data_IF_075851619900
#
_entry.id   IF_075851619900
#
_cell.length_a   1.000
_cell.length_b   1.000
_cell.length_c   1.000
_cell.angle_alpha   90.00
_cell.angle_beta   90.00
_cell.angle_gamma   90.00
#
_symmetry.space_group_name_H-M   'P 1'
#
loop_
_entity.id
_entity.type
_entity.pdbx_description
1 polymer ?
#
# COMPACT_ATOMS: atom_id res chain seq x y z
N UNK A 1 9.85 -52.10 -27.96
CA UNK A 1 9.34 -50.60 -28.76
C UNK A 1 10.69 -49.71 -29.62
N UNK A 2 9.56 -49.79 -31.11
CA UNK A 2 11.11 -49.39 -32.15
C UNK A 2 11.45 -48.25 -31.32
N UNK A 3 12.99 -47.64 -31.47
CA UNK A 3 13.75 -46.66 -31.05
C UNK A 3 12.90 -45.24 -32.09
N UNK A 4 12.70 -45.38 -32.35
CA UNK A 4 11.86 -44.07 -33.15
C UNK A 4 10.37 -43.45 -31.84
N UNK A 5 9.62 -44.43 -31.62
CA UNK A 5 8.88 -44.25 -30.22
C UNK A 5 9.42 -43.90 -29.11
N UNK A 6 9.95 -44.21 -28.70
CA UNK A 6 10.88 -44.15 -26.86
C UNK A 6 11.38 -42.90 -27.40
N UNK A 7 12.21 -41.94 -29.07
CA UNK A 7 12.76 -41.23 -28.72
C UNK A 7 11.55 -40.31 -28.53
N UNK A 8 10.28 -40.14 -29.53
CA UNK A 8 9.39 -39.05 -29.46
C UNK A 8 8.19 -39.40 -27.75
N UNK A 9 8.23 -40.35 -27.11
CA UNK A 9 8.00 -40.02 -25.63
C UNK A 9 8.83 -39.77 -24.65
N UNK A 10 9.97 -39.54 -25.03
CA UNK A 10 11.32 -38.67 -24.06
C UNK A 10 11.33 -37.45 -24.60
N UNK A 11 11.16 -37.17 -25.84
CA UNK A 11 10.96 -35.75 -26.16
C UNK A 11 9.48 -35.16 -25.46
N UNK A 12 8.51 -35.91 -25.55
CA UNK A 12 7.11 -35.67 -24.93
C UNK A 12 7.35 -34.96 -23.33
N UNK A 13 7.42 -36.38 -22.69
CA UNK A 13 8.30 -36.02 -21.56
C UNK A 13 9.34 -34.82 -21.11
N UNK A 14 10.10 -34.56 -21.81
CA UNK A 14 10.85 -33.51 -21.86
C UNK A 14 10.20 -31.88 -22.07
N UNK A 15 9.40 -31.88 -23.09
CA UNK A 15 8.26 -31.02 -22.95
C UNK A 15 7.37 -30.43 -21.43
N UNK A 16 7.03 -31.81 -21.31
CA UNK A 16 5.82 -31.52 -20.01
C UNK A 16 7.03 -31.30 -18.73
N UNK A 17 7.70 -31.77 -18.93
CA UNK A 17 9.02 -31.42 -17.68
C UNK A 17 9.01 -29.46 -17.62
N UNK A 18 9.81 -29.91 -18.61
CA UNK A 18 9.98 -27.45 -19.06
C UNK A 18 8.68 -27.20 -18.85
N UNK A 19 7.52 -27.47 -19.25
CA UNK A 19 6.43 -26.56 -19.17
C UNK A 19 5.97 -26.64 -17.80
N UNK A 20 5.66 -27.37 -16.96
CA UNK A 20 6.16 -27.69 -15.08
C UNK A 20 6.70 -26.99 -15.24
N UNK A 21 8.37 -26.85 -15.28
CA UNK A 21 9.25 -25.56 -14.30
C UNK A 21 8.62 -24.50 -14.90
N UNK A 22 8.02 -23.89 -16.03
CA UNK A 22 7.95 -22.93 -16.32
C UNK A 22 6.60 -22.20 -15.72
N UNK A 23 5.36 -23.06 -15.19
CA UNK A 23 4.73 -22.66 -14.64
C UNK A 23 4.64 -22.56 -13.40
N UNK A 24 5.90 -23.66 -12.63
CA UNK A 24 6.43 -23.51 -11.11
C UNK A 24 6.95 -22.11 -10.71
N UNK A 25 7.78 -21.57 -12.01
CA UNK A 25 8.44 -20.64 -12.06
C UNK A 25 7.71 -19.25 -11.98
N UNK A 26 6.49 -19.25 -12.80
CA UNK A 26 5.76 -18.12 -13.02
C UNK A 26 5.14 -17.05 -12.27
N UNK A 27 4.60 -17.55 -10.89
CA UNK A 27 4.27 -16.94 -9.54
C UNK A 27 5.28 -16.21 -9.06
N UNK A 28 6.43 -16.72 -9.02
CA UNK A 28 8.16 -16.04 -8.03
C UNK A 28 8.48 -14.98 -9.49
N UNK A 29 8.31 -15.00 -10.71
CA UNK A 29 8.65 -14.30 -11.48
C UNK A 29 7.84 -12.94 -12.19
N UNK A 30 6.57 -13.18 -11.89
CA UNK A 30 5.31 -12.40 -12.06
C UNK A 30 5.85 -11.51 -10.53
N UNK A 31 5.46 -12.17 -9.28
CA UNK A 31 5.47 -11.34 -7.89
C UNK A 31 6.91 -10.39 -7.98
N UNK A 32 8.04 -10.52 -8.67
CA UNK A 32 9.18 -9.71 -8.36
C UNK A 32 9.24 -8.56 -9.73
N UNK A 33 8.53 -8.82 -10.65
CA UNK A 33 8.09 -7.68 -11.55
C UNK A 33 7.01 -7.06 -11.04
N UNK A 34 5.54 -7.72 -10.55
CA UNK A 34 4.93 -6.61 -9.59
C UNK A 34 5.43 -5.87 -9.08
N UNK A 35 6.24 -6.40 -8.27
CA UNK A 35 6.62 -5.08 -6.64
C UNK A 35 7.49 -4.46 -6.92
N UNK A 36 7.98 -4.45 -8.20
CA UNK A 36 9.38 -3.63 -8.58
C UNK A 36 8.39 -2.73 -9.46
N UNK A 37 7.50 -2.47 -10.27
CA UNK A 37 6.42 -1.78 -11.10
C UNK A 37 5.66 -0.94 -9.64
N UNK A 38 4.99 -1.37 -8.55
CA UNK A 38 4.15 -1.28 -7.44
C UNK A 38 5.32 0.20 -7.12
N UNK A 39 6.55 -0.64 -6.89
CA UNK A 39 7.70 0.56 -6.00
C UNK A 39 7.86 1.76 -7.01
N UNK A 40 7.91 1.48 -8.14
CA UNK A 40 8.14 2.65 -9.49
C UNK A 40 6.79 4.01 -9.01
N UNK A 41 5.79 2.98 -9.04
CA UNK A 41 4.24 4.10 -9.29
C UNK A 41 4.33 4.57 -7.85
N UNK A 42 4.72 4.11 -6.86
CA UNK A 42 4.53 4.98 -5.24
C UNK A 42 5.45 5.74 -5.53
N UNK A 43 7.12 5.87 -5.81
CA UNK A 43 7.37 6.81 -6.26
C UNK A 43 7.37 8.02 -6.88
N UNK A 44 6.56 7.81 -8.23
CA UNK A 44 5.86 8.44 -9.04
C UNK A 44 5.15 9.06 -8.66
N UNK A 45 4.05 8.77 -7.86
CA UNK A 45 2.56 9.56 -6.92
C UNK A 45 3.90 10.23 -5.81
N UNK A 46 4.61 9.72 -5.23
CA UNK A 46 5.46 10.25 -3.94
C UNK A 46 6.35 11.93 -4.68
N UNK A 47 6.11 11.92 -5.81
CA UNK A 47 6.73 12.88 -6.55
C UNK A 47 5.84 14.02 -7.44
N UNK A 48 4.56 13.18 -8.15
CA UNK A 48 3.63 14.23 -8.43
C UNK A 48 2.78 14.77 -6.86
N UNK A 49 2.66 14.49 -6.30
CA UNK A 49 2.07 15.07 -4.51
C UNK A 49 3.18 16.69 -4.61
N UNK A 50 4.47 16.22 -4.78
CA UNK A 50 5.41 17.46 -5.05
C UNK A 50 5.03 18.34 -6.01
N UNK A 51 4.58 18.51 -6.66
CA UNK A 51 4.33 19.01 -7.74
C UNK A 51 2.97 19.44 -8.21
N UNK A 52 1.63 18.61 -7.42
CA UNK A 52 0.48 19.13 -7.83
C UNK A 52 0.53 20.97 -7.56
N UNK A 53 -0.64 21.34 -8.20
CA UNK A 53 -1.03 23.00 -7.81
C UNK A 53 -1.96 23.27 -6.63
N UNK A 54 -1.75 24.16 -6.14
CA UNK A 54 -2.58 24.49 -4.92
C UNK A 54 -3.72 24.46 -4.80
N UNK A 55 -4.30 24.98 -5.34
CA UNK A 55 -5.71 24.89 -5.53
C UNK A 55 -6.41 23.43 -5.80
N UNK A 56 -5.73 22.35 -6.42
CA UNK A 56 -6.43 21.64 -6.33
C UNK A 56 -6.25 20.74 -4.42
N UNK A 57 -4.85 20.59 -4.18
CA UNK A 57 -4.80 20.36 -2.67
C UNK A 57 -5.79 21.17 -1.74
N UNK A 58 -5.89 22.34 -1.88
CA UNK A 58 -7.31 23.17 -1.07
C UNK A 58 -8.50 22.71 -1.04
N UNK A 59 -8.81 22.07 -2.78
CA UNK A 59 -10.82 21.36 -2.30
C UNK A 59 -10.52 19.94 -1.83
N UNK A 60 -9.13 18.99 -2.24
CA UNK A 60 -8.69 17.48 -0.97
C UNK A 60 -9.02 17.64 0.23
N UNK A 61 -8.16 18.58 0.77
CA UNK A 61 -8.28 19.19 2.02
C UNK A 61 -10.06 19.55 2.49
N UNK A 62 -10.32 20.43 1.76
CA UNK A 62 -11.77 20.81 2.14
C UNK A 62 -12.81 19.67 2.23
N UNK A 63 -12.63 19.04 1.34
CA UNK A 63 -13.37 17.80 1.35
C UNK A 63 -13.20 16.68 2.44
N UNK A 64 -11.86 16.07 3.07
CA UNK A 64 -11.39 15.48 4.16
C UNK A 64 -11.65 16.53 5.46
N UNK A 65 -12.15 17.52 5.38
CA UNK A 65 -12.01 17.95 7.08
C UNK A 65 -13.68 18.52 6.49
N UNK A 66 -14.40 18.03 5.93
CA UNK A 66 -15.62 17.67 6.00
C UNK A 66 -16.16 16.58 6.63
N UNK A 67 -15.74 15.31 5.67
CA UNK A 67 -16.02 14.25 6.27
C UNK A 67 -15.13 13.75 7.91
N UNK A 68 -14.21 14.99 8.32
CA UNK A 68 -13.85 14.64 9.44
C UNK A 68 -14.91 15.23 10.07
N UNK A 69 -15.73 16.49 10.02
CA UNK A 69 -17.02 17.11 11.04
C UNK A 69 -18.09 15.85 10.35
N UNK A 70 -18.35 14.88 9.78
CA UNK A 70 -19.20 13.97 10.02
C UNK A 70 -19.22 12.99 10.51
N UNK A 71 -17.68 12.59 10.83
CA UNK A 71 -17.15 11.27 11.39
C UNK A 71 -17.39 11.78 12.93
N UNK A 72 -16.66 13.47 12.89
CA UNK A 72 -16.99 13.44 14.28
C UNK A 72 -18.67 13.89 15.34
N UNK A 73 -19.25 13.76 13.84
CA UNK A 73 -20.51 13.70 14.53
C UNK A 73 -21.11 12.00 14.97
N UNK A 74 -20.49 11.27 14.08
CA UNK A 74 -21.28 10.20 14.22
C UNK A 74 -20.32 9.22 15.47
N UNK A 75 -21.42 8.53 15.98
CA UNK A 75 -20.96 7.78 16.99
C UNK A 75 -20.19 6.78 16.83
N UNK A 76 -19.05 6.69 15.88
CA UNK A 76 -18.73 5.61 15.21
C UNK A 76 -17.57 5.37 16.65
N UNK A 77 -17.37 4.32 16.80
CA UNK A 77 -16.41 4.10 17.72
C UNK A 77 -14.95 3.11 17.17
N UNK A 78 -13.62 4.03 16.89
CA UNK A 78 -13.07 3.30 16.40
C UNK A 78 -12.47 1.72 16.45
N UNK A 79 -12.06 0.78 16.19
CA UNK A 79 -12.43 -0.55 16.82
C UNK A 79 -12.52 -1.82 16.08
N UNK A 80 -12.73 -1.75 14.71
CA UNK A 80 -12.63 -3.07 13.68
C UNK A 80 -11.66 -3.18 13.97
N UNK A 81 -10.95 -4.46 13.97
CA UNK A 81 -9.14 -5.07 13.30
C UNK A 81 -9.15 -4.86 12.03
N UNK A 82 -8.19 -3.64 12.15
CA UNK A 82 -7.76 -3.38 10.55
C UNK A 82 -7.19 -4.57 9.84
N UNK A 83 -6.63 -5.85 10.40
CA UNK A 83 -6.84 -6.75 9.24
C UNK A 83 -8.06 -7.47 8.99
N UNK A 84 -9.09 -7.22 9.42
CA UNK A 84 -10.45 -7.94 9.09
C UNK A 84 -11.32 -7.42 7.98
N UNK A 85 -10.56 -6.48 7.28
CA UNK A 85 -11.44 -6.07 5.80
C UNK A 85 -11.16 -7.00 4.99
N UNK A 86 -11.92 -7.48 3.97
CA UNK A 86 -12.06 -8.34 3.08
C UNK A 86 -11.05 -7.88 1.97
N UNK A 87 -10.54 -8.94 1.29
CA UNK A 87 -9.12 -8.31 0.18
C UNK A 87 -10.05 -7.38 -0.93
N UNK A 88 -9.87 -6.68 -1.80
CA UNK A 88 -10.07 -6.02 -3.03
C UNK A 88 -10.30 -7.45 -3.57
N UNK A 89 -10.67 -8.23 -4.71
CA UNK A 89 -10.63 -9.22 -5.76
C UNK A 89 -9.43 -9.08 -6.71
N UNK A 90 -9.53 -7.67 -6.79
CA UNK A 90 -8.33 -7.52 -8.15
C UNK A 90 -7.76 -6.74 -7.86
N UNK A 91 -5.83 -6.39 -7.10
CA UNK A 91 -5.45 -5.38 -7.31
C UNK A 91 -4.71 -5.09 -8.32
N UNK A 92 -5.08 -3.79 -8.87
CA UNK A 92 -4.08 -2.99 -9.99
C UNK A 92 -3.51 -1.71 -9.54
N UNK A 93 -2.71 -1.33 -10.63
CA UNK A 93 -2.28 -0.17 -10.40
C UNK A 93 -2.95 0.71 -9.67
N UNK A 94 -3.87 1.13 -10.78
CA UNK A 94 -5.22 2.09 -10.37
C UNK A 94 -5.92 2.05 -9.75
N UNK A 95 -5.57 0.52 -8.36
CA UNK A 95 -6.30 0.33 -7.09
C UNK A 95 -5.29 1.30 -6.21
N UNK A 96 -4.29 0.96 -6.65
CA UNK A 96 -3.09 1.89 -5.80
C UNK A 96 -3.00 3.10 -5.47
N UNK A 97 -3.04 3.54 -7.08
CA UNK A 97 -3.69 4.94 -7.32
C UNK A 97 -4.42 5.84 -6.46
N UNK A 98 -5.55 5.38 -6.79
CA UNK A 98 -6.94 5.75 -6.16
C UNK A 98 -7.22 5.85 -4.81
N UNK A 99 -6.53 4.89 -3.73
CA UNK A 99 -6.86 4.51 -2.52
C UNK A 99 -5.23 5.75 -2.00
N UNK A 100 -4.75 6.20 -2.74
CA UNK A 100 -3.58 7.03 -1.80
C UNK A 100 -3.93 7.79 -1.45
N UNK A 101 -3.88 8.16 -0.28
CA UNK A 101 -4.84 9.54 -0.11
C UNK A 101 -3.26 10.63 0.62
N UNK A 102 -2.23 10.38 0.91
CA UNK A 102 -1.14 11.33 1.30
C UNK A 102 0.29 10.52 1.27
N UNK A 103 1.45 10.91 1.91
CA UNK A 103 2.57 10.24 2.22
C UNK A 103 3.05 10.45 4.03
N UNK A 104 3.20 9.67 4.34
CA UNK A 104 4.23 10.25 5.67
C UNK A 104 5.25 9.81 5.82
N UNK A 105 6.02 11.20 6.31
CA UNK A 105 7.43 11.00 6.45
C UNK A 105 7.67 10.80 7.80
N UNK A 106 8.65 9.95 8.20
CA UNK A 106 9.11 10.30 9.81
C UNK A 106 10.66 10.54 9.67
N UNK A 107 11.44 11.45 9.36
CA UNK A 107 12.43 11.53 9.11
C UNK A 107 14.16 11.04 9.84
N UNK A 108 13.49 11.14 11.42
CA UNK A 108 14.40 10.49 12.12
C UNK A 108 14.61 8.68 12.04
N UNK A 109 13.71 8.13 11.33
CA UNK A 109 14.13 6.30 11.47
C UNK A 109 14.07 6.40 9.50
N UNK A 110 14.00 7.65 9.01
CA UNK A 110 14.23 7.72 7.41
C UNK A 110 13.27 6.70 6.64
N UNK A 111 11.98 7.11 7.41
CA UNK A 111 10.56 6.58 7.26
C UNK A 111 9.83 7.22 5.72
N UNK A 112 9.22 6.62 4.30
CA UNK A 112 8.60 7.66 3.91
C UNK A 112 7.40 6.41 2.80
N UNK A 113 6.15 6.52 3.42
CA UNK A 113 5.66 5.62 3.41
C UNK A 113 4.56 6.31 2.26
N UNK A 114 3.22 5.67 1.36
CA UNK A 114 2.30 6.04 1.13
C UNK A 114 1.19 5.81 2.28
N UNK A 115 0.52 6.90 2.32
CA UNK A 115 -1.03 6.69 3.19
C UNK A 115 -2.14 5.89 2.05
N UNK A 116 -2.71 4.89 2.46
CA UNK A 116 -4.13 4.41 1.73
C UNK A 116 -5.24 4.76 2.79
N UNK A 117 -6.41 5.16 1.95
CA UNK A 117 -7.36 5.27 2.52
C UNK A 117 -8.14 3.87 3.16
N UNK A 118 -7.48 2.54 2.95
CA UNK A 118 -8.21 1.32 3.09
C UNK A 118 -6.99 0.34 3.88
N UNK A 119 -7.24 -0.44 5.21
CA UNK A 119 -6.82 -0.76 5.58
C UNK A 119 -6.94 -2.36 5.60
N UNK A 120 -6.24 -3.10 4.17
CA UNK A 120 -5.99 -4.47 4.03
C UNK A 120 -4.64 -4.93 3.99
N UNK A 121 -4.63 -6.33 4.07
CA UNK A 121 -2.66 -6.95 4.23
C UNK A 121 -2.32 -6.43 3.11
N UNK A 122 -3.05 -6.35 1.49
CA UNK A 122 -2.44 -5.62 0.65
C UNK A 122 -1.65 -4.55 0.48
N UNK A 123 -2.43 -3.28 1.26
CA UNK A 123 -2.34 -1.88 1.35
C UNK A 123 -1.08 -1.78 2.51
N UNK A 124 -1.17 -2.87 4.02
CA UNK A 124 -0.52 -2.78 4.49
C UNK A 124 1.37 -3.33 4.34
N UNK A 125 1.25 -4.35 3.55
CA UNK A 125 1.90 -4.76 2.61
C UNK A 125 2.91 -3.59 1.73
N UNK A 126 2.61 -2.95 1.52
CA UNK A 126 2.97 -1.67 0.28
C UNK A 126 2.74 0.10 1.18
N UNK A 127 2.82 0.07 2.32
CA UNK A 127 2.81 1.71 2.75
C UNK A 127 1.87 1.48 4.50
N UNK A 128 1.23 2.27 4.74
CA UNK A 128 1.19 2.70 6.06
C UNK A 128 -1.22 3.09 5.53
N UNK A 129 -2.07 2.08 6.28
CA UNK A 129 -3.18 2.62 5.88
C UNK A 129 -3.79 3.12 6.69
N UNK A 130 -5.11 4.14 6.65
CA UNK A 130 -5.58 5.16 7.49
C UNK A 130 -6.45 3.91 8.23
N UNK A 131 -6.83 3.94 9.58
CA UNK A 131 -7.81 2.78 9.85
C UNK A 131 -8.71 3.49 9.87
N UNK A 132 -9.89 2.33 9.62
CA UNK A 132 -11.38 2.62 9.26
C UNK A 132 -12.21 3.58 10.44
N UNK A 133 -13.14 4.40 10.72
CA UNK A 133 -13.84 5.10 11.34
C UNK A 133 -12.76 6.16 11.92
N UNK A 134 -11.54 6.46 11.39
CA UNK A 134 -10.80 7.19 12.17
C UNK A 134 -11.04 8.64 11.15
N UNK A 135 -10.51 9.91 12.02
CA UNK A 135 -9.94 10.90 10.59
C UNK A 135 -8.90 11.29 9.77
N UNK A 136 -9.67 11.83 8.64
CA UNK A 136 -8.60 12.04 7.57
C UNK A 136 -7.11 12.16 8.37
N UNK A 137 -5.92 12.55 8.44
CA UNK A 137 -4.82 12.89 8.59
C UNK A 137 -4.65 14.72 8.14
N UNK A 138 -5.57 15.33 8.00
CA UNK A 138 -5.42 16.39 7.78
C UNK A 138 -5.48 17.65 8.45
N UNK A 139 -5.39 17.20 9.96
CA UNK A 139 -6.14 18.32 11.33
C UNK A 139 -6.95 18.35 10.99
N UNK A 140 -7.16 19.65 12.14
CA UNK A 140 -8.45 20.44 12.80
C UNK A 140 -8.94 19.89 14.30
N UNK A 141 -9.44 20.78 14.74
CA UNK A 141 -10.20 20.57 15.60
C UNK A 141 -11.31 19.13 15.94
N UNK A 142 -11.56 18.51 17.27
CA UNK A 142 -11.88 17.36 17.13
C UNK A 142 -11.47 16.27 15.96
N UNK A 143 -10.08 16.18 15.69
CA UNK A 143 -9.94 14.80 14.94
C UNK A 143 -8.54 14.26 15.52
N UNK A 144 -8.52 12.86 15.21
CA UNK A 144 -7.57 12.20 15.69
C UNK A 144 -7.43 10.91 14.28
N UNK A 145 -6.58 10.99 13.88
CA UNK A 145 -6.12 10.01 13.07
C UNK A 145 -5.49 9.06 13.05
N UNK A 146 -5.41 7.61 13.20
CA UNK A 146 -4.46 6.37 13.66
C UNK A 146 -4.45 6.06 12.18
N UNK A 147 -2.76 5.64 11.60
CA UNK A 147 -2.25 5.26 10.92
C UNK A 147 -1.96 4.29 11.47
N UNK A 148 -1.87 2.38 10.45
CA UNK A 148 -1.50 1.45 10.88
C UNK A 148 -0.39 0.86 9.36
N UNK A 149 0.59 -0.13 9.60
CA UNK A 149 1.43 -0.71 9.04
C UNK A 149 2.05 -2.00 9.29
N UNK A 150 2.57 -2.52 8.48
CA UNK A 150 3.53 -3.86 9.26
C UNK A 150 4.58 -3.22 9.95
N UNK A 151 4.85 -4.01 10.64
CA UNK A 151 6.52 -4.11 11.04
C UNK A 151 7.72 -5.27 11.39
N UNK A 152 8.27 -5.03 10.38
CA UNK A 152 9.47 -6.66 10.33
C UNK A 152 8.83 -7.60 8.96
N UNK A 153 8.23 -6.23 7.53
CA UNK A 153 8.46 -7.20 6.46
C UNK A 153 9.65 -7.18 5.87
N UNK A 154 9.98 -8.90 5.09
CA UNK A 154 11.52 -9.08 4.41
C UNK A 154 11.61 -8.25 3.73
N UNK A 155 10.41 -7.50 2.58
CA UNK A 155 10.72 -6.61 1.54
C UNK A 155 10.83 -4.88 1.67
N UNK A 156 10.60 -4.60 3.12
CA UNK A 156 10.42 -3.24 3.23
C UNK A 156 10.50 -3.15 4.82
N UNK A 157 10.71 -1.96 5.37
CA UNK A 157 11.39 -1.89 6.62
C UNK A 157 9.87 -0.99 7.19
N UNK A 158 9.00 -0.55 6.72
CA UNK A 158 7.72 0.15 6.44
C UNK A 158 7.63 0.74 8.05
N UNK A 159 7.11 0.13 9.22
CA UNK A 159 7.24 0.56 10.92
C UNK A 159 7.86 -0.05 11.86
N UNK A 160 8.96 -0.75 10.98
CA UNK A 160 10.04 -1.56 12.07
C UNK A 160 10.64 -0.90 13.04
N UNK A 161 11.06 0.10 12.66
CA UNK A 161 12.03 1.31 13.67
C UNK A 161 11.45 2.17 14.27
N UNK A 162 9.44 1.67 14.48
CA UNK A 162 8.82 2.59 15.45
C UNK A 162 9.02 3.04 16.83
N UNK A 163 9.71 1.93 16.94
CA UNK A 163 9.74 1.77 18.85
C UNK A 163 10.92 2.67 18.92
N UNK A 164 11.60 3.23 18.19
CA UNK A 164 13.22 4.26 18.13
C UNK A 164 12.34 5.81 18.59
N UNK A 165 10.97 6.04 18.19
CA UNK A 165 10.68 7.19 18.56
C UNK A 165 10.55 7.46 19.92
N UNK A 166 10.54 8.87 20.42
CA UNK A 166 10.63 9.40 21.62
C UNK A 166 9.51 10.39 21.67
N UNK A 167 9.24 11.35 23.00
CA UNK A 167 7.97 11.89 22.46
C UNK A 167 9.35 13.64 22.02
N UNK A 168 8.15 14.60 21.49
CA UNK A 168 8.66 15.84 20.52
C UNK A 168 9.56 15.12 19.36
N UNK A 169 9.76 13.58 18.80
CA UNK A 169 10.01 14.04 17.55
C UNK A 169 8.98 14.42 16.41
N UNK A 170 9.61 14.67 15.43
CA UNK A 170 8.84 14.87 14.43
C UNK A 170 8.38 13.73 13.38
N UNK A 171 7.16 13.54 13.50
CA UNK A 171 6.32 13.26 12.28
C UNK A 171 5.62 14.10 11.35
N UNK A 172 5.99 14.28 10.21
CA UNK A 172 5.28 14.75 8.87
C UNK A 172 4.31 14.01 8.16
N UNK A 173 3.41 13.91 8.73
CA UNK A 173 1.91 13.37 7.88
C UNK A 173 2.10 14.30 6.99
N UNK A 174 2.77 14.71 5.73
CA UNK A 174 2.45 15.55 4.32
C UNK A 174 1.71 15.30 3.69
N UNK A 175 0.04 14.64 4.45
CA UNK A 175 -0.71 14.84 3.58
C UNK A 175 -0.88 15.62 2.56
N UNK A 176 -0.14 15.30 0.87
CA UNK A 176 -0.10 15.90 0.25
C UNK A 176 -0.53 14.87 -0.89
N UNK A 177 -2.23 15.45 -1.11
CA UNK A 177 -3.28 14.52 -1.16
C UNK A 177 -3.43 14.34 -2.63
N UNK A 178 -3.35 13.23 -3.37
CA UNK A 178 -3.13 12.70 -4.89
C UNK A 178 -4.41 12.01 -5.35
N UNK A 179 -4.85 12.65 -6.34
CA UNK A 179 -5.93 12.16 -7.46
C UNK A 179 -5.51 11.31 -8.11
#
# INVERSE_FOLDING_TARGET
>A
MSNKKRRYLDSFMTLLFITGIVIFMYPFVSDRINDYLDQQIIRKYQQQAQQQKTEELEKIQQEYLEKNRELAKSNSSPGSDPFAEEEPEKVTQSTIQKHTIGVLSIPKINVRLPIFDQTTSFFLEKGASLLAETSYPVGGESTHAVLSSHRGLPKAKLFTDLDQLEKNDLFLSKVRMVN
#
